data_IF_248109224732
#
_entry.id   IF_248109224732
#
_cell.length_a   1.000
_cell.length_b   1.000
_cell.length_c   1.000
_cell.angle_alpha   90.00
_cell.angle_beta   90.00
_cell.angle_gamma   90.00
#
_symmetry.space_group_name_H-M   'P 1'
#
loop_
_entity.id
_entity.type
_entity.pdbx_description
1 polymer ?
#
# COMPACT_ATOMS: atom_id res chain seq x y z
N UNK A 1 -26.95 12.00 82.47
CA UNK A 1 -25.99 10.58 81.98
C UNK A 1 -26.06 10.66 80.61
N UNK A 2 -24.99 10.61 80.07
CA UNK A 2 -24.25 10.65 78.76
C UNK A 2 -23.07 10.06 78.54
N UNK A 3 -23.55 8.67 77.90
CA UNK A 3 -21.94 7.84 77.80
C UNK A 3 -21.51 8.59 76.79
N UNK A 4 -19.94 8.85 77.01
CA UNK A 4 -19.15 8.88 75.38
C UNK A 4 -19.08 7.52 74.83
N UNK A 5 -19.18 7.83 73.19
CA UNK A 5 -19.31 6.86 72.48
C UNK A 5 -17.76 6.67 71.81
N UNK A 6 -17.31 5.67 72.32
CA UNK A 6 -15.67 4.94 71.46
C UNK A 6 -15.85 5.41 70.13
N UNK A 7 -14.39 5.82 69.95
CA UNK A 7 -14.74 5.86 67.93
C UNK A 7 -14.74 4.50 67.63
N UNK A 8 -14.80 4.02 66.42
CA UNK A 8 -15.14 2.99 65.55
C UNK A 8 -13.96 3.26 64.17
N UNK A 9 -12.68 2.08 64.90
CA UNK A 9 -11.59 1.98 63.76
C UNK A 9 -12.19 1.45 62.99
N UNK A 10 -12.27 2.02 61.46
CA UNK A 10 -12.04 1.61 60.50
C UNK A 10 -11.08 0.42 59.92
N UNK A 11 -11.31 -0.77 59.96
CA UNK A 11 -10.21 -1.73 59.76
C UNK A 11 -10.27 -1.52 58.34
N UNK A 12 -9.90 -0.79 57.01
CA UNK A 12 -9.81 -0.85 55.97
C UNK A 12 -8.74 -2.28 56.09
N UNK A 13 -8.64 -3.56 55.45
CA UNK A 13 -7.85 -4.10 55.09
C UNK A 13 -6.61 -3.82 54.02
N UNK A 14 -5.56 -3.06 54.72
CA UNK A 14 -4.44 -2.88 54.00
C UNK A 14 -4.17 -3.74 53.49
N UNK A 15 -4.27 -4.01 51.90
CA UNK A 15 -3.57 -4.92 51.34
C UNK A 15 -2.20 -4.33 51.26
N UNK A 16 -1.23 -5.13 51.28
CA UNK A 16 0.01 -5.49 51.61
C UNK A 16 0.61 -5.87 50.41
N UNK A 17 1.00 -4.98 49.59
CA UNK A 17 1.49 -5.53 47.94
C UNK A 17 2.75 -6.42 48.27
N UNK A 18 3.41 -7.71 48.14
CA UNK A 18 4.61 -7.61 48.82
C UNK A 18 5.82 -7.39 48.35
N UNK A 19 6.55 -6.67 48.40
CA UNK A 19 7.91 -6.16 47.69
C UNK A 19 8.48 -6.85 46.59
N UNK A 20 8.16 -8.35 46.64
CA UNK A 20 8.83 -9.35 46.03
C UNK A 20 7.98 -10.37 45.73
N UNK A 21 7.79 -10.40 44.73
CA UNK A 21 6.61 -11.55 44.49
C UNK A 21 7.56 -12.09 43.24
N UNK A 22 7.20 -13.72 44.03
CA UNK A 22 8.54 -14.77 43.04
C UNK A 22 7.75 -15.10 41.75
N UNK A 23 9.16 -14.68 41.26
CA UNK A 23 8.36 -14.58 39.16
C UNK A 23 8.28 -16.05 38.81
N UNK A 24 7.40 -16.91 39.42
CA UNK A 24 6.67 -17.82 39.10
C UNK A 24 5.45 -18.37 38.86
N UNK A 25 4.95 -17.30 38.85
CA UNK A 25 3.54 -17.01 38.36
C UNK A 25 2.88 -17.39 37.30
N UNK A 26 1.77 -18.01 36.68
CA UNK A 26 1.44 -18.15 35.25
C UNK A 26 1.79 -16.71 34.45
N UNK A 27 1.35 -15.71 35.20
CA UNK A 27 1.69 -14.31 34.19
C UNK A 27 3.38 -13.67 33.91
N UNK A 28 4.51 -14.88 34.40
CA UNK A 28 5.48 -14.75 34.40
C UNK A 28 5.89 -15.73 33.15
N UNK A 29 5.12 -16.56 32.31
CA UNK A 29 5.06 -17.95 32.02
C UNK A 29 4.56 -17.64 30.45
N UNK A 30 4.22 -16.70 29.82
CA UNK A 30 3.25 -15.88 28.83
C UNK A 30 3.89 -14.71 29.10
N UNK A 31 4.95 -13.88 28.23
CA UNK A 31 5.05 -12.57 27.63
C UNK A 31 3.22 -11.90 27.14
N UNK A 32 2.42 -11.16 27.86
CA UNK A 32 1.94 -10.43 27.05
C UNK A 32 1.90 -9.49 25.64
N UNK A 33 0.84 -9.84 25.41
CA UNK A 33 0.98 -9.86 23.54
C UNK A 33 1.02 -8.45 23.39
N UNK A 34 0.73 -7.39 23.81
CA UNK A 34 1.35 -6.03 24.23
C UNK A 34 2.67 -6.23 24.67
N UNK A 35 3.45 -6.11 25.40
CA UNK A 35 4.89 -6.23 25.10
C UNK A 35 5.81 -6.95 24.25
N UNK A 36 5.06 -7.94 23.33
CA UNK A 36 5.40 -8.99 22.29
C UNK A 36 5.72 -7.89 20.89
N UNK A 37 4.32 -7.23 21.16
CA UNK A 37 4.14 -6.11 20.19
C UNK A 37 4.88 -4.59 20.31
N UNK A 38 5.35 -4.03 21.44
CA UNK A 38 6.50 -3.57 21.29
C UNK A 38 7.52 -3.87 20.65
N UNK A 39 8.41 -5.22 21.54
CA UNK A 39 9.56 -5.63 21.29
C UNK A 39 9.77 -5.80 19.66
N UNK A 40 8.52 -6.23 19.23
CA UNK A 40 8.51 -6.34 17.53
C UNK A 40 8.17 -4.90 16.70
N UNK A 41 7.68 -4.11 17.28
CA UNK A 41 8.19 -2.60 16.86
C UNK A 41 9.19 -2.24 16.82
N UNK A 42 10.42 -2.21 18.00
CA UNK A 42 11.19 -2.01 18.14
C UNK A 42 12.63 -2.74 17.65
N UNK A 43 11.82 -4.15 16.81
CA UNK A 43 12.91 -4.87 16.08
C UNK A 43 12.84 -4.31 14.68
N UNK A 44 11.26 -4.49 13.95
CA UNK A 44 11.15 -4.48 12.39
C UNK A 44 10.95 -2.97 12.54
N UNK A 45 10.81 -1.88 13.24
CA UNK A 45 10.76 -0.08 12.59
C UNK A 45 12.34 -0.23 12.07
N UNK A 46 12.11 0.33 10.31
CA UNK A 46 12.84 0.68 9.70
C UNK A 46 12.68 2.16 9.02
N UNK A 47 13.67 2.60 9.72
CA UNK A 47 13.86 4.57 9.60
C UNK A 47 14.11 4.75 7.90
N UNK A 48 14.34 3.38 7.37
CA UNK A 48 14.36 3.52 5.26
C UNK A 48 13.00 3.19 5.00
N UNK A 49 12.57 3.99 3.78
CA UNK A 49 11.35 3.58 2.91
C UNK A 49 11.90 1.99 2.22
N UNK A 50 10.42 1.09 2.53
CA UNK A 50 10.34 0.13 1.94
C UNK A 50 10.51 0.09 0.24
N UNK A 51 10.66 -0.42 -0.58
CA UNK A 51 10.63 -0.28 -2.35
C UNK A 51 10.74 -1.81 -2.71
N UNK A 52 10.29 -1.65 -3.79
CA UNK A 52 10.39 -3.00 -4.33
C UNK A 52 11.59 -4.26 -4.16
N UNK A 53 12.88 -3.17 -4.29
CA UNK A 53 14.04 -4.15 -4.00
C UNK A 53 14.15 -4.35 -2.93
N UNK A 54 13.48 -3.50 -1.67
CA UNK A 54 13.36 -4.36 -0.62
C UNK A 54 12.26 -5.51 -0.04
N UNK A 55 11.24 -5.40 -1.23
CA UNK A 55 9.96 -6.35 -1.29
C UNK A 55 10.48 -7.41 -1.54
N UNK A 56 10.92 -7.96 -2.67
CA UNK A 56 12.02 -8.85 -3.18
C UNK A 56 12.55 -9.59 -2.20
N UNK A 57 13.34 -9.00 -1.84
CA UNK A 57 14.14 -8.94 -0.39
C UNK A 57 13.85 -9.06 1.01
N UNK A 58 12.95 -9.99 1.09
CA UNK A 58 12.19 -10.42 2.60
C UNK A 58 13.37 -11.07 3.32
N UNK A 59 14.70 -11.27 2.83
CA UNK A 59 15.96 -10.83 3.49
C UNK A 59 15.94 -9.97 4.60
N UNK A 60 15.07 -9.07 5.20
CA UNK A 60 15.33 -8.67 6.12
C UNK A 60 15.57 -9.80 7.42
N UNK A 61 16.49 -10.44 7.49
CA UNK A 61 16.76 -11.84 8.35
C UNK A 61 16.42 -11.90 9.72
N UNK A 62 16.06 -10.72 10.02
CA UNK A 62 15.16 -10.60 11.58
C UNK A 62 13.41 -11.13 11.02
N UNK A 63 12.73 -10.52 9.82
CA UNK A 63 11.76 -10.93 9.60
C UNK A 63 11.57 -12.41 9.46
N UNK A 64 12.47 -12.69 8.58
CA UNK A 64 12.37 -14.32 8.51
C UNK A 64 12.63 -15.19 9.22
N UNK A 65 13.45 -15.05 10.09
CA UNK A 65 13.44 -15.42 11.52
C UNK A 65 12.49 -15.68 12.54
N UNK A 66 11.60 -14.25 12.97
CA UNK A 66 10.09 -13.78 13.69
C UNK A 66 9.34 -15.14 12.99
N UNK A 67 9.03 -15.22 11.36
CA UNK A 67 8.18 -15.55 10.79
C UNK A 67 7.99 -16.95 10.95
N UNK A 68 9.32 -18.00 10.89
CA UNK A 68 9.66 -18.94 11.46
C UNK A 68 9.60 -20.08 12.78
N UNK A 69 9.36 -18.57 13.92
CA UNK A 69 9.02 -19.34 14.85
C UNK A 69 7.63 -19.94 15.49
N UNK A 70 6.53 -19.55 15.30
CA UNK A 70 5.34 -20.21 14.88
C UNK A 70 4.34 -19.37 13.93
N UNK A 71 3.23 -19.83 13.67
CA UNK A 71 2.04 -18.98 12.78
C UNK A 71 1.61 -17.82 13.30
N UNK A 72 1.36 -17.84 15.07
CA UNK A 72 1.38 -16.55 15.53
C UNK A 72 1.75 -15.63 15.37
N UNK A 73 3.33 -15.95 15.65
CA UNK A 73 4.96 -14.88 15.41
C UNK A 73 4.52 -14.66 13.82
N UNK A 74 4.45 -15.39 12.51
CA UNK A 74 4.14 -15.06 11.09
C UNK A 74 3.39 -13.95 11.47
N UNK A 75 2.15 -14.00 11.89
CA UNK A 75 1.10 -13.21 11.27
C UNK A 75 1.28 -11.76 12.04
N UNK A 76 1.72 -11.25 13.01
CA UNK A 76 1.90 -10.35 14.16
C UNK A 76 3.32 -9.84 13.74
N UNK A 77 4.04 -9.99 12.98
CA UNK A 77 5.48 -9.90 12.44
C UNK A 77 4.63 -9.69 10.92
N UNK A 78 4.37 -10.13 10.45
CA UNK A 78 3.67 -9.08 9.23
C UNK A 78 2.80 -7.93 9.29
N UNK A 79 1.53 -8.12 10.40
CA UNK A 79 0.94 -6.98 11.22
C UNK A 79 2.03 -6.16 11.28
N UNK A 80 2.60 -6.31 11.88
CA UNK A 80 3.47 -5.26 12.84
C UNK A 80 4.83 -4.39 11.87
N UNK A 81 4.96 -5.28 11.10
CA UNK A 81 5.74 -4.61 9.71
C UNK A 81 5.13 -3.65 8.60
N UNK A 82 3.95 -4.35 8.41
CA UNK A 82 3.38 -3.82 7.08
C UNK A 82 2.46 -2.17 7.92
N UNK A 83 2.15 -2.11 9.30
CA UNK A 83 1.87 -1.24 9.93
C UNK A 83 2.53 0.07 10.16
N UNK A 84 4.35 -0.67 10.45
CA UNK A 84 4.81 0.39 10.79
C UNK A 84 5.35 1.18 9.14
N UNK A 85 5.98 0.55 8.48
CA UNK A 85 7.04 1.27 7.80
C UNK A 85 6.32 1.88 6.61
N UNK A 86 6.89 2.88 5.85
CA UNK A 86 6.38 3.45 4.64
C UNK A 86 7.14 2.55 3.31
N UNK A 87 6.17 2.29 2.35
CA UNK A 87 5.98 1.94 1.51
C UNK A 87 5.93 2.67 -0.24
N UNK A 88 7.07 1.92 -1.07
CA UNK A 88 7.41 2.70 -2.40
C UNK A 88 6.96 1.62 -3.42
N UNK A 89 5.75 2.09 -3.80
CA UNK A 89 5.16 0.61 -5.51
C UNK A 89 5.52 1.33 -6.52
N UNK A 90 6.65 1.38 -7.12
CA UNK A 90 6.93 2.01 -8.60
C UNK A 90 7.11 0.64 -9.22
N UNK A 91 6.31 0.65 -10.59
CA UNK A 91 6.38 0.08 -11.84
C UNK A 91 7.85 -0.25 -12.10
N UNK A 92 8.59 -1.23 -12.92
CA UNK A 92 9.91 -1.60 -12.94
C UNK A 92 10.53 -0.93 -13.91
N UNK A 93 9.50 0.04 -14.98
CA UNK A 93 9.83 0.96 -16.38
C UNK A 93 10.10 2.43 -15.24
N UNK A 94 10.09 2.67 -14.05
CA UNK A 94 10.36 4.14 -13.96
C UNK A 94 11.67 3.86 -13.24
N UNK A 95 12.11 4.83 -13.58
CA UNK A 95 13.73 5.37 -13.09
C UNK A 95 14.26 6.01 -11.59
N UNK A 96 15.25 5.78 -11.30
CA UNK A 96 15.68 6.38 -9.83
C UNK A 96 15.21 8.22 -10.31
N UNK A 97 15.30 8.49 -11.17
CA UNK A 97 14.71 9.76 -11.56
C UNK A 97 13.57 10.63 -11.97
N UNK A 98 12.63 9.36 -11.71
CA UNK A 98 11.31 9.20 -11.86
C UNK A 98 10.33 9.23 -13.43
N UNK A 99 11.93 8.69 -14.00
CA UNK A 99 11.33 9.17 -15.92
C UNK A 99 10.54 7.69 -16.06
N UNK A 100 9.89 7.50 -16.92
CA UNK A 100 9.14 6.77 -16.87
C UNK A 100 9.23 6.16 -18.53
N UNK A 101 10.38 4.91 -18.65
CA UNK A 101 10.37 4.05 -20.21
C UNK A 101 9.40 4.08 -20.77
N UNK A 102 9.30 4.27 -22.38
CA UNK A 102 8.02 3.95 -22.98
C UNK A 102 7.32 3.43 -22.96
N UNK A 103 7.87 1.92 -23.12
CA UNK A 103 7.28 0.96 -23.21
C UNK A 103 7.09 0.07 -21.54
N UNK A 104 6.60 1.21 -20.46
CA UNK A 104 6.30 0.82 -19.59
C UNK A 104 4.94 0.13 -19.28
N UNK A 105 5.06 -1.06 -19.57
CA UNK A 105 3.53 -2.34 -19.35
C UNK A 105 3.11 -3.07 -18.25
N UNK A 106 4.27 -2.86 -16.95
CA UNK A 106 3.96 -3.93 -16.46
C UNK A 106 3.61 -2.81 -15.24
N UNK A 107 2.78 -3.37 -14.12
CA UNK A 107 1.94 -3.04 -13.20
C UNK A 107 3.34 -2.77 -12.07
N UNK A 108 2.97 -2.09 -10.92
CA UNK A 108 4.03 -2.07 -9.49
C UNK A 108 3.92 -3.70 -9.11
N UNK A 109 4.60 -4.09 -8.81
CA UNK A 109 4.64 -5.15 -7.76
C UNK A 109 4.07 -4.75 -6.29
N UNK A 110 2.98 -5.28 -6.29
CA UNK A 110 1.98 -5.36 -4.90
C UNK A 110 2.15 -6.24 -3.75
N UNK A 111 2.13 -5.77 -2.50
CA UNK A 111 2.06 -7.09 -1.83
C UNK A 111 0.83 -8.48 -1.24
N UNK A 112 1.25 -9.37 -0.94
CA UNK A 112 0.04 -10.58 -1.07
C UNK A 112 -1.01 -9.72 -0.72
N UNK A 113 -2.14 -10.04 -1.37
CA UNK A 113 -3.69 -9.07 -1.06
C UNK A 113 -3.94 -10.01 0.97
N UNK A 114 -3.44 -10.56 1.55
CA UNK A 114 -3.40 -11.42 3.04
C UNK A 114 -2.82 -10.05 4.08
N UNK A 115 -1.75 -9.67 3.34
CA UNK A 115 -1.33 -8.65 4.22
C UNK A 115 -1.15 -6.89 3.94
N UNK A 116 -2.03 -6.85 2.68
CA UNK A 116 -2.24 -5.25 2.22
C UNK A 116 -3.23 -4.16 3.41
N UNK A 117 -3.92 -5.19 3.92
CA UNK A 117 -5.11 -4.40 5.23
C UNK A 117 -4.03 -4.30 6.38
N UNK A 118 -2.26 -4.46 6.24
CA UNK A 118 -2.00 -3.41 7.38
C UNK A 118 -0.98 -2.67 7.03
N UNK A 119 -1.00 -1.86 5.35
CA UNK A 119 -0.63 -1.04 5.45
C UNK A 119 -1.14 -0.11 5.60
N UNK A 120 -0.23 1.26 5.81
CA UNK A 120 -0.70 2.04 6.42
C UNK A 120 -0.21 3.84 5.98
N UNK A 121 0.80 3.40 5.10
CA UNK A 121 1.60 4.78 4.65
C UNK A 121 2.07 4.38 3.32
N UNK A 122 1.83 4.85 2.11
CA UNK A 122 2.16 4.12 1.05
C UNK A 122 2.71 5.24 -0.07
N UNK A 123 3.65 4.85 -0.81
CA UNK A 123 3.40 5.91 -2.31
C UNK A 123 4.12 4.87 -3.29
N UNK A 124 2.34 5.10 -4.41
CA UNK A 124 2.74 4.55 -5.54
C UNK A 124 2.57 5.22 -6.78
N UNK A 125 3.42 5.16 -7.85
CA UNK A 125 3.31 5.36 -9.04
C UNK A 125 2.74 4.52 -10.34
N UNK A 126 1.42 5.12 -10.91
CA UNK A 126 1.01 4.22 -11.94
C UNK A 126 1.35 5.18 -13.38
N UNK A 127 0.88 4.26 -14.19
CA UNK A 127 1.03 4.81 -15.76
C UNK A 127 -0.26 4.29 -16.35
N UNK A 128 -0.59 5.70 -16.72
CA UNK A 128 -2.24 5.36 -17.85
C UNK A 128 -1.62 5.61 -19.06
N UNK A 129 -1.88 4.49 -19.96
CA UNK A 129 -1.55 4.16 -21.19
C UNK A 129 -2.86 5.00 -22.22
N UNK A 130 -2.62 5.32 -23.36
CA UNK A 130 -3.79 5.86 -23.98
C UNK A 130 -4.12 4.71 -25.55
N UNK A 131 -3.31 3.42 -25.45
CA UNK A 131 -3.76 2.68 -26.45
C UNK A 131 -3.61 1.14 -25.42
N UNK A 132 -3.73 -0.03 -26.89
CA UNK A 132 -3.33 -1.20 -26.61
C UNK A 132 -3.03 -1.86 -27.94
N UNK A 133 -2.34 -3.17 -27.49
CA UNK A 133 -1.85 -3.59 -28.81
C UNK A 133 -2.42 -4.73 -29.07
N UNK A 134 -2.95 -4.72 -30.58
CA UNK A 134 -3.66 -6.33 -30.72
C UNK A 134 -2.87 -7.16 -32.31
N UNK A 135 -3.03 -8.20 -32.14
CA UNK A 135 -2.62 -8.94 -33.59
C UNK A 135 -2.95 -8.42 -34.58
N UNK A 136 -2.43 -7.92 -35.48
CA UNK A 136 -2.75 -7.52 -37.14
C UNK A 136 -3.84 -8.93 -37.45
N UNK A 137 -4.89 -8.34 -38.37
CA UNK A 137 -5.85 -9.35 -38.66
C UNK A 137 -5.28 -9.91 -39.37
N UNK A 138 -4.65 -9.96 -39.87
CA UNK A 138 -4.24 -10.65 -41.39
C UNK A 138 -3.13 -11.61 -41.26
N UNK A 139 -2.83 -12.06 -40.02
CA UNK A 139 -1.89 -12.88 -39.46
C UNK A 139 -0.26 -12.27 -40.13
N UNK A 140 -0.20 -11.26 -40.42
CA UNK A 140 1.27 -11.37 -40.69
C UNK A 140 2.36 -11.22 -39.96
N UNK A 141 2.93 -11.72 -40.09
CA UNK A 141 4.86 -11.85 -39.62
C UNK A 141 5.54 -10.87 -39.58
N UNK A 142 5.94 -9.88 -38.68
CA UNK A 142 7.11 -9.34 -38.33
C UNK A 142 8.40 -9.80 -39.16
N UNK A 143 9.67 -8.92 -39.36
CA UNK A 143 10.91 -9.35 -40.02
C UNK A 143 11.46 -10.67 -39.36
N UNK A 144 11.07 -10.65 -37.72
CA UNK A 144 11.40 -11.88 -37.30
C UNK A 144 10.54 -13.12 -36.66
N UNK A 145 9.53 -13.10 -37.88
CA UNK A 145 8.60 -13.73 -37.08
C UNK A 145 7.36 -13.84 -35.94
N UNK A 146 6.94 -12.94 -35.50
CA UNK A 146 6.17 -12.65 -34.36
C UNK A 146 5.08 -12.23 -35.07
N UNK A 147 3.72 -11.91 -34.46
CA UNK A 147 2.57 -11.60 -35.21
C UNK A 147 3.20 -9.49 -35.27
N UNK A 148 3.00 -9.35 -36.39
CA UNK A 148 2.59 -7.92 -36.40
C UNK A 148 1.21 -7.83 -35.39
N UNK A 149 1.86 -6.50 -34.66
CA UNK A 149 0.80 -5.41 -33.64
C UNK A 149 0.46 -4.67 -34.50
N UNK A 150 -1.04 -4.05 -34.29
CA UNK A 150 -1.84 -2.57 -33.92
C UNK A 150 -2.21 -2.05 -32.86
N UNK A 151 -1.76 -1.11 -32.98
CA UNK A 151 -1.94 0.21 -31.72
C UNK A 151 -2.99 0.42 -31.92
N UNK A 152 -4.21 0.28 -30.80
CA UNK A 152 -5.44 0.36 -30.98
C UNK A 152 -5.68 1.73 -29.61
N UNK A 153 -6.17 3.32 -30.01
CA UNK A 153 -6.40 4.03 -29.24
C UNK A 153 -7.44 3.06 -27.82
N UNK A 154 -7.71 3.66 -26.72
CA UNK A 154 -8.58 3.42 -25.77
C UNK A 154 -9.25 4.51 -25.61
N UNK A 155 -10.43 4.04 -25.59
CA UNK A 155 -11.98 5.46 -25.95
C UNK A 155 -12.86 4.99 -25.02
N UNK A 156 -12.73 3.63 -23.97
CA UNK A 156 -13.79 3.52 -22.75
C UNK A 156 -13.75 3.20 -21.50
N UNK A 157 -13.65 3.52 -20.24
CA UNK A 157 -13.71 3.37 -19.01
C UNK A 157 -13.24 1.75 -19.15
N UNK A 158 -13.88 1.30 -19.58
CA UNK A 158 -13.83 -0.63 -19.46
C UNK A 158 -12.85 -0.96 -20.38
N UNK A 159 -12.61 -0.52 -21.50
CA UNK A 159 -11.22 -0.75 -22.71
C UNK A 159 -10.09 -0.17 -21.42
N UNK A 160 -9.96 0.92 -20.77
CA UNK A 160 -8.94 1.47 -20.04
C UNK A 160 -8.83 0.31 -18.77
N UNK A 161 -9.77 -0.57 -17.61
CA UNK A 161 -9.50 -1.23 -16.79
C UNK A 161 -8.95 -2.52 -17.30
N UNK A 162 -9.55 -2.75 -18.77
CA UNK A 162 -9.00 -4.34 -19.44
C UNK A 162 -7.76 -4.03 -19.70
N UNK A 163 -6.99 -3.07 -20.24
CA UNK A 163 -5.95 -2.94 -20.63
C UNK A 163 -5.03 -1.92 -20.39
N UNK A 164 -5.19 -1.60 -19.84
CA UNK A 164 -4.30 -0.50 -19.19
C UNK A 164 -4.04 -1.36 -17.56
N UNK A 165 -2.46 -1.72 -16.93
CA UNK A 165 -2.14 -1.79 -16.48
C UNK A 165 -2.29 -0.80 -14.82
N UNK A 166 -1.81 -0.29 -15.21
CA UNK A 166 -2.04 1.01 -14.01
C UNK A 166 -3.85 1.47 -13.73
N UNK A 167 -4.21 1.55 -14.30
CA UNK A 167 -5.57 1.60 -14.32
C UNK A 167 -6.43 0.41 -13.85
N UNK A 168 -5.92 -0.67 -13.73
CA UNK A 168 -6.41 -2.10 -13.11
C UNK A 168 -5.78 -1.71 -11.87
N UNK A 169 -4.32 -1.48 -11.57
CA UNK A 169 -3.96 -0.77 -9.99
C UNK A 169 -4.86 -0.10 -8.97
N UNK A 170 -4.99 1.00 -10.03
CA UNK A 170 -5.76 2.20 -9.45
C UNK A 170 -7.32 1.69 -9.12
N UNK A 171 -7.82 0.93 -9.75
CA UNK A 171 -9.39 0.00 -9.68
C UNK A 171 -8.81 -0.84 -8.22
N UNK A 172 -7.97 -1.32 -8.22
CA UNK A 172 -7.53 -2.21 -7.08
C UNK A 172 -7.49 -1.38 -5.58
N UNK A 173 -7.10 -0.46 -5.98
CA UNK A 173 -6.89 0.72 -4.59
C UNK A 173 -8.37 1.19 -4.45
N UNK A 174 -9.06 1.15 -5.07
CA UNK A 174 -10.63 1.76 -5.02
C UNK A 174 -11.26 0.59 -4.16
N UNK A 175 -11.07 -0.96 -4.75
CA UNK A 175 -12.10 -2.15 -3.68
C UNK A 175 -11.27 -2.15 -2.73
N UNK A 176 -12.18 -1.81 -1.35
CA UNK A 176 -11.99 -2.01 -0.02
C UNK A 176 -11.47 -3.52 -0.07
N UNK A 177 -11.95 -4.74 -0.57
CA UNK A 177 -11.62 -6.36 -0.65
C UNK A 177 -10.81 -6.87 -1.24
N UNK A 178 -9.88 -5.87 -1.90
CA UNK A 178 -8.15 -5.96 -2.50
C UNK A 178 -7.37 -5.69 -0.96
N UNK A 179 -8.03 -5.13 -0.05
CA UNK A 179 -6.91 -5.10 1.23
C UNK A 179 -6.31 -3.46 1.64
N UNK A 180 -6.89 -2.74 0.73
CA UNK A 180 -6.37 -1.31 0.79
C UNK A 180 -7.42 -0.50 1.98
N UNK A 181 -8.29 -0.90 2.33
CA UNK A 181 -9.09 0.16 3.62
C UNK A 181 -8.13 0.34 5.00
N UNK A 182 -7.16 0.14 4.83
CA UNK A 182 -6.69 1.08 5.90
C UNK A 182 -5.69 1.92 6.24
N UNK A 183 -5.53 2.74 4.56
CA UNK A 183 -4.37 3.52 4.66
C UNK A 183 -4.71 4.77 5.25
N UNK A 184 -3.62 5.60 6.34
CA UNK A 184 -3.73 6.72 6.71
C UNK A 184 -2.90 7.69 6.21
N UNK A 185 -2.20 7.35 5.22
CA UNK A 185 -1.28 8.21 3.50
C UNK A 185 -1.08 7.06 2.42
N UNK A 186 -1.77 8.30 1.15
CA UNK A 186 -1.53 7.85 -0.27
C UNK A 186 -0.40 9.07 -0.79
N UNK A 187 -0.01 8.22 -1.16
CA UNK A 187 0.89 9.53 -2.09
C UNK A 187 0.81 8.58 -3.51
N UNK A 188 0.32 9.12 -4.44
CA UNK A 188 -0.70 8.66 -5.85
C UNK A 188 0.55 9.16 -6.87
N UNK A 189 1.16 9.26 -7.81
CA UNK A 189 2.10 9.69 -8.90
C UNK A 189 1.45 8.80 -9.94
N UNK A 190 0.53 9.79 -10.98
CA UNK A 190 -0.16 9.03 -12.14
C UNK A 190 0.41 9.63 -13.40
N UNK A 191 1.14 8.86 -13.85
CA UNK A 191 1.92 8.99 -15.14
C UNK A 191 1.59 8.89 -16.48
N UNK A 192 1.11 9.99 -17.25
CA UNK A 192 0.53 9.74 -18.69
C UNK A 192 1.34 10.00 -19.63
N UNK A 193 1.38 9.58 -21.26
CA UNK A 193 1.67 9.83 -22.58
C UNK A 193 1.55 10.73 -22.89
N UNK A 194 2.23 12.34 -22.90
CA UNK A 194 1.69 13.75 -23.16
C UNK A 194 2.31 13.21 -25.00
N UNK A 195 3.27 12.39 -25.28
CA UNK A 195 3.56 12.40 -26.49
C UNK A 195 2.79 12.10 -27.59
N UNK A 196 1.22 11.36 -27.04
CA UNK A 196 0.55 10.67 -27.80
C UNK A 196 -0.39 11.72 -28.06
N UNK A 197 -0.79 11.49 -29.46
CA UNK A 197 -1.88 12.90 -29.93
C UNK A 197 -3.08 12.34 -29.26
N UNK A 198 -3.54 11.71 -28.55
CA UNK A 198 -4.67 11.38 -27.33
C UNK A 198 -4.67 11.84 -25.79
N UNK A 199 -3.81 12.15 -25.31
CA UNK A 199 -3.47 12.33 -23.89
C UNK A 199 -4.48 13.12 -22.85
N UNK A 200 -4.75 13.85 -23.95
CA UNK A 200 -6.56 14.48 -23.02
C UNK A 200 -7.46 13.49 -23.24
N UNK A 201 -7.94 12.54 -24.02
CA UNK A 201 -8.92 11.93 -24.34
C UNK A 201 -8.26 10.86 -23.23
N UNK A 202 -6.95 10.23 -22.85
CA UNK A 202 -7.20 9.56 -21.63
C UNK A 202 -7.14 9.92 -20.10
N UNK A 203 -7.10 10.96 -20.06
CA UNK A 203 -7.20 11.81 -19.16
C UNK A 203 -8.79 11.93 -18.13
N UNK A 204 -9.84 11.56 -19.90
CA UNK A 204 -11.30 12.28 -19.45
C UNK A 204 -11.62 10.85 -19.46
N UNK A 205 -11.68 9.74 -19.98
CA UNK A 205 -11.39 8.17 -20.08
C UNK A 205 -11.32 7.63 -18.68
N UNK A 206 -10.39 8.21 -18.07
CA UNK A 206 -9.99 8.15 -16.67
C UNK A 206 -10.45 8.40 -15.22
N UNK A 207 -11.11 9.51 -15.89
CA UNK A 207 -12.16 10.41 -14.85
C UNK A 207 -13.42 9.82 -14.92
N UNK A 208 -13.89 9.13 -16.48
CA UNK A 208 -14.73 8.70 -16.75
C UNK A 208 -15.16 7.17 -16.01
N UNK A 209 -14.08 6.73 -15.67
CA UNK A 209 -13.45 5.17 -14.99
C UNK A 209 -14.51 5.72 -13.41
N UNK A 210 -14.31 6.75 -13.10
CA UNK A 210 -14.44 6.59 -11.49
C UNK A 210 -14.39 6.06 -10.81
N UNK A 211 -12.58 6.39 -10.38
CA UNK A 211 -11.89 5.77 -9.85
C UNK A 211 -11.83 6.04 -8.22
N UNK A 212 -12.02 5.99 -7.39
CA UNK A 212 -12.49 6.57 -5.33
C UNK A 212 -11.38 5.85 -4.83
N UNK A 213 -10.33 6.23 -4.35
CA UNK A 213 -9.52 5.71 -3.52
C UNK A 213 -9.33 6.35 -1.92
N UNK A 214 -9.47 5.40 -1.34
CA UNK A 214 -9.94 5.71 0.12
C UNK A 214 -8.65 5.92 1.38
N UNK A 215 -8.23 6.92 1.41
CA UNK A 215 -7.13 7.22 2.71
C UNK A 215 -7.17 8.47 3.62
N UNK A 216 -6.76 8.30 4.88
CA UNK A 216 -6.63 9.25 5.84
C UNK A 216 -6.20 10.46 5.35
N UNK A 217 -5.38 10.49 4.22
CA UNK A 217 -4.70 11.74 3.89
C UNK A 217 -4.15 11.35 2.30
N UNK A 218 -4.73 11.69 2.05
CA UNK A 218 -4.04 11.66 -0.40
C UNK A 218 -3.57 12.69 -0.62
N UNK A 219 -2.71 12.10 -1.81
CA UNK A 219 -1.63 13.17 -2.10
C UNK A 219 -1.63 12.62 -3.28
N UNK A 220 -2.33 13.40 -4.67
CA UNK A 220 -2.20 12.97 -5.95
C UNK A 220 -1.49 13.99 -6.82
N UNK A 221 -0.52 13.22 -7.84
CA UNK A 221 0.37 14.14 -8.80
C UNK A 221 0.13 14.03 -9.78
N UNK A 222 -0.66 14.30 -10.85
CA UNK A 222 -0.67 13.91 -12.44
C UNK A 222 0.54 14.40 -13.08
N UNK A 223 1.59 13.63 -13.73
CA UNK A 223 2.61 14.03 -14.21
C UNK A 223 3.47 12.97 -15.75
N UNK A 224 4.18 14.02 -16.99
CA UNK A 224 4.05 13.43 -17.66
C UNK A 224 5.32 12.39 -18.05
N UNK A 225 5.82 11.82 -18.80
CA UNK A 225 7.02 10.82 -18.70
C UNK A 225 7.80 11.07 -18.17
N UNK A 226 8.65 12.38 -18.37
CA UNK A 226 9.88 13.07 -18.16
C UNK A 226 9.97 13.12 -16.52
N UNK A 227 8.30 12.89 -16.04
CA UNK A 227 8.55 13.26 -14.13
C UNK A 227 8.18 14.75 -14.18
N UNK A 228 7.38 15.69 -15.17
CA UNK A 228 7.22 17.05 -14.94
C UNK A 228 5.45 16.87 -14.65
N UNK A 229 5.33 17.96 -13.89
CA UNK A 229 3.73 18.06 -13.40
C UNK A 229 2.81 18.38 -14.99
N UNK A 230 1.75 17.98 -15.37
CA UNK A 230 0.61 18.46 -16.24
C UNK A 230 0.58 19.25 -15.71
N UNK A 231 0.08 20.47 -16.45
CA UNK A 231 -0.37 21.48 -16.46
C UNK A 231 -2.10 21.46 -16.93
N UNK A 232 -3.39 21.15 -16.09
CA UNK A 232 -4.94 21.08 -16.49
C UNK A 232 -5.52 20.09 -16.22
N UNK A 233 -5.25 19.36 -15.42
CA UNK A 233 -6.33 18.19 -15.18
C UNK A 233 -6.99 18.12 -13.35
N UNK A 234 -7.37 18.96 -13.16
CA UNK A 234 -7.82 19.28 -11.66
C UNK A 234 -9.16 17.70 -11.50
N UNK A 235 -10.05 18.10 -12.60
CA UNK A 235 -10.75 16.93 -12.79
C UNK A 235 -10.11 15.24 -12.39
N UNK A 236 -9.30 15.30 -12.68
CA UNK A 236 -8.85 13.39 -12.08
C UNK A 236 -8.70 13.52 -10.93
N UNK A 237 -7.84 14.25 -10.57
CA UNK A 237 -7.39 14.17 -8.97
C UNK A 237 -8.81 14.68 -8.09
N UNK A 238 -9.63 15.29 -8.62
CA UNK A 238 -10.81 15.04 -7.66
C UNK A 238 -11.61 14.24 -7.96
N UNK A 239 -11.64 13.51 -8.82
CA UNK A 239 -12.59 11.98 -8.92
C UNK A 239 -11.92 10.96 -7.98
N UNK A 240 -10.26 10.82 -7.97
CA UNK A 240 -9.18 9.85 -7.02
C UNK A 240 -9.14 10.29 -5.71
N UNK A 241 -9.82 11.84 -5.42
CA UNK A 241 -10.01 12.21 -3.92
C UNK A 241 -11.49 12.51 -3.52
N UNK A 242 -12.21 12.19 -4.58
CA UNK A 242 -13.55 12.49 -3.48
C UNK A 242 -14.25 11.25 -2.91
N UNK A 243 -13.75 10.75 -1.89
CA UNK A 243 -15.19 10.70 -0.64
C UNK A 243 -14.20 10.50 1.12
#
# INVERSE_FOLDING_TARGET
MSSPQAPVTDNMPYVVIPAEVPATGPQFQSLPDELLLEIFKHLLASNNVIDAQHYSCLKLVRLAKLRKVSKFFSSVTDEVFYKLNFFKFFPPGIGKDGVVHPDCRLPAVLPHPRVRQHLRRIQMAIVLTDHYWVDHPGGDKDKFGNPKQVQIPIATADQLIEHCPGARQLHTLTDDTEGFCNLRELELRVYVNEGCRHAESVLDVAAAAGFSVKAGKLRVSVLNLEAQPIKGHPELVKHISHQ
#
